data_IF_716780672321
#
_entry.id   IF_716780672321
#
_cell.length_a   1.000
_cell.length_b   1.000
_cell.length_c   1.000
_cell.angle_alpha   90.00
_cell.angle_beta   90.00
_cell.angle_gamma   90.00
#
_symmetry.space_group_name_H-M   'P 1'
#
loop_
_entity.id
_entity.type
_entity.pdbx_description
1 polymer ?
2 water ?
#
# COMPACT_ATOMS: atom_id res chain seq x y z
N UNK A 1 12.24 -25.41 17.65
CA UNK A 1 13.42 -25.94 16.97
C UNK A 1 14.00 -24.92 16.00
N UNK A 2 13.13 -24.31 15.22
CA UNK A 2 13.56 -23.31 14.31
C UNK A 2 13.06 -21.95 14.66
N UNK A 3 12.92 -21.68 15.94
CA UNK A 3 12.52 -20.38 16.37
C UNK A 3 13.60 -19.60 17.06
N UNK A 4 13.32 -18.34 17.32
CA UNK A 4 14.29 -17.46 17.97
C UNK A 4 13.83 -17.06 19.37
N UNK A 5 14.77 -16.96 20.31
CA UNK A 5 14.45 -16.54 21.68
C UNK A 5 14.54 -15.02 21.84
N UNK A 6 14.72 -14.31 20.74
CA UNK A 6 14.87 -12.85 20.77
C UNK A 6 13.69 -12.16 21.47
N UNK A 7 14.01 -11.31 22.46
CA UNK A 7 13.02 -10.62 23.27
C UNK A 7 12.97 -9.13 22.95
N UNK A 8 11.76 -8.63 22.69
CA UNK A 8 11.59 -7.24 22.33
C UNK A 8 10.18 -6.98 21.82
N UNK A 9 9.98 -5.82 21.20
CA UNK A 9 8.67 -5.49 20.66
C UNK A 9 8.77 -4.92 19.24
N UNK A 10 7.73 -5.17 18.45
CA UNK A 10 7.65 -4.62 17.10
C UNK A 10 6.34 -3.86 16.92
N UNK A 11 6.41 -2.53 17.01
CA UNK A 11 5.23 -1.70 16.89
C UNK A 11 5.14 -1.10 15.49
N UNK A 12 4.18 -1.59 14.71
CA UNK A 12 4.04 -1.11 13.33
C UNK A 12 2.76 -0.30 13.11
N UNK A 13 2.85 0.73 12.28
CA UNK A 13 1.71 1.56 11.94
C UNK A 13 1.49 1.49 10.43
N UNK A 14 0.28 1.08 10.03
CA UNK A 14 0.00 0.87 8.62
C UNK A 14 -1.43 1.21 8.23
N UNK A 15 -1.74 1.07 6.94
CA UNK A 15 -3.10 1.30 6.45
C UNK A 15 -3.90 0.01 6.40
N UNK A 16 -5.17 0.10 6.02
CA UNK A 16 -6.01 -1.08 5.87
C UNK A 16 -5.50 -1.98 4.74
N UNK A 17 -5.07 -1.35 3.65
CA UNK A 17 -4.62 -2.07 2.47
C UNK A 17 -3.45 -3.00 2.75
N UNK A 18 -2.45 -2.49 3.48
CA UNK A 18 -1.28 -3.30 3.81
C UNK A 18 -1.62 -4.40 4.79
N UNK A 19 -2.31 -4.04 5.87
CA UNK A 19 -2.68 -4.98 6.92
C UNK A 19 -3.55 -6.12 6.41
N UNK A 20 -4.40 -5.81 5.43
CA UNK A 20 -5.35 -6.80 4.92
C UNK A 20 -4.75 -7.74 3.87
N UNK A 21 -3.99 -7.17 2.94
CA UNK A 21 -3.57 -7.93 1.76
C UNK A 21 -2.07 -8.21 1.70
N UNK A 22 -1.26 -7.27 2.18
CA UNK A 22 0.19 -7.39 2.09
C UNK A 22 0.81 -8.05 3.35
N UNK A 23 0.23 -7.74 4.50
CA UNK A 23 0.83 -8.09 5.80
C UNK A 23 0.61 -9.50 6.40
N UNK A 24 -0.64 -10.04 6.34
CA UNK A 24 -0.97 -11.23 7.15
C UNK A 24 0.00 -12.41 7.02
N UNK A 25 0.38 -12.76 5.80
CA UNK A 25 1.33 -13.84 5.59
C UNK A 25 2.67 -13.60 6.25
N UNK A 26 3.16 -12.37 6.14
CA UNK A 26 4.43 -11.97 6.76
C UNK A 26 4.36 -12.07 8.28
N UNK A 27 3.36 -11.42 8.86
CA UNK A 27 3.14 -11.41 10.30
C UNK A 27 3.04 -12.83 10.87
N UNK A 28 2.34 -13.68 10.15
CA UNK A 28 2.20 -15.10 10.51
C UNK A 28 3.56 -15.78 10.57
N UNK A 29 4.40 -15.53 9.56
CA UNK A 29 5.74 -16.07 9.54
C UNK A 29 6.59 -15.50 10.67
N UNK A 30 6.32 -14.24 11.02
CA UNK A 30 7.09 -13.56 12.05
C UNK A 30 6.74 -14.03 13.46
N UNK A 31 5.44 -14.06 13.77
CA UNK A 31 4.98 -14.38 15.13
C UNK A 31 5.32 -15.82 15.54
N UNK A 32 5.33 -16.68 14.57
CA UNK A 32 5.75 -18.00 14.78
C UNK A 32 7.24 -18.08 15.03
N UNK A 33 8.00 -17.31 14.29
CA UNK A 33 9.43 -17.24 14.42
C UNK A 33 9.96 -16.59 15.68
N UNK A 34 9.28 -15.55 16.13
CA UNK A 34 9.72 -14.74 17.22
C UNK A 34 8.61 -14.64 18.22
N UNK A 35 8.48 -15.66 19.05
CA UNK A 35 7.42 -15.75 20.06
C UNK A 35 7.58 -14.75 21.21
N UNK A 36 8.81 -14.46 21.62
CA UNK A 36 9.03 -13.50 22.72
C UNK A 36 9.09 -12.06 22.24
N UNK A 37 8.76 -11.84 20.97
CA UNK A 37 8.58 -10.49 20.46
C UNK A 37 7.09 -10.15 20.43
N UNK A 38 6.70 -9.19 21.27
CA UNK A 38 5.32 -8.72 21.28
C UNK A 38 5.09 -7.86 20.04
N UNK A 39 4.11 -8.23 19.23
CA UNK A 39 3.84 -7.49 18.00
C UNK A 39 2.63 -6.57 18.15
N UNK A 40 2.78 -5.34 17.69
CA UNK A 40 1.68 -4.39 17.67
C UNK A 40 1.43 -3.91 16.25
N UNK A 41 0.18 -3.71 15.90
CA UNK A 41 -0.16 -3.15 14.61
C UNK A 41 -1.34 -2.21 14.73
N UNK A 42 -1.19 -0.98 14.31
CA UNK A 42 -2.24 0.01 14.46
C UNK A 42 -2.54 0.73 13.15
N UNK A 43 -3.77 0.58 12.67
CA UNK A 43 -4.24 1.23 11.46
C UNK A 43 -4.50 2.71 11.73
N UNK A 44 -4.18 3.56 10.75
CA UNK A 44 -4.44 4.97 10.85
C UNK A 44 -4.23 5.68 9.52
N UNK A 45 -4.46 6.99 9.49
CA UNK A 45 -4.25 7.78 8.29
C UNK A 45 -2.74 7.95 8.05
N UNK A 46 -2.36 8.18 6.79
CA UNK A 46 -0.98 8.48 6.42
C UNK A 46 -0.33 9.52 7.34
N UNK A 47 -1.11 10.50 7.77
CA UNK A 47 -0.63 11.53 8.69
C UNK A 47 -0.49 11.00 10.11
N UNK A 48 -1.42 10.15 10.53
CA UNK A 48 -1.40 9.53 11.86
C UNK A 48 -0.25 8.53 12.01
N UNK A 49 -0.03 7.75 10.95
CA UNK A 49 1.05 6.76 10.92
C UNK A 49 2.39 7.46 11.03
N UNK A 50 2.49 8.60 10.35
CA UNK A 50 3.66 9.46 10.40
C UNK A 50 3.95 9.91 11.82
N UNK A 51 2.94 10.49 12.45
CA UNK A 51 3.03 10.94 13.80
C UNK A 51 3.50 9.84 14.70
N UNK A 52 2.83 8.71 14.61
CA UNK A 52 3.10 7.56 15.47
C UNK A 52 4.57 7.12 15.42
N UNK A 53 5.21 7.29 14.27
CA UNK A 53 6.61 6.90 14.13
C UNK A 53 7.55 8.09 14.37
N UNK A 54 7.12 9.27 13.94
CA UNK A 54 7.91 10.49 14.11
C UNK A 54 7.93 10.97 15.57
N UNK A 55 6.78 10.84 16.23
CA UNK A 55 6.60 11.40 17.57
C UNK A 55 6.09 10.38 18.58
N UNK A 56 5.37 9.37 18.09
CA UNK A 56 4.71 8.42 18.96
C UNK A 56 5.51 7.19 19.32
N UNK A 57 4.81 6.08 19.52
CA UNK A 57 5.42 4.85 20.03
C UNK A 57 5.64 3.76 18.97
N UNK A 58 5.42 4.10 17.71
CA UNK A 58 5.55 3.12 16.64
C UNK A 58 7.01 2.95 16.20
N UNK A 59 7.38 1.73 15.84
CA UNK A 59 8.71 1.46 15.33
C UNK A 59 8.76 1.68 13.81
N UNK A 60 7.78 1.13 13.11
CA UNK A 60 7.78 1.16 11.65
C UNK A 60 6.50 1.70 11.01
N UNK A 61 6.67 2.45 9.94
CA UNK A 61 5.60 2.99 9.20
C UNK A 61 5.49 2.20 7.96
N UNK A 62 4.34 1.66 7.67
CA UNK A 62 4.17 0.93 6.43
C UNK A 62 3.05 1.45 5.57
N UNK A 63 3.43 2.28 4.62
CA UNK A 63 2.49 3.01 3.88
C UNK A 63 3.00 3.48 2.54
N UNK A 64 2.06 3.74 1.66
CA UNK A 64 2.28 4.16 0.31
C UNK A 64 2.61 5.60 0.39
N UNK A 65 3.64 6.01 -0.29
CA UNK A 65 4.04 7.36 -0.09
C UNK A 65 3.03 8.32 -0.69
N UNK A 66 2.79 9.44 -0.04
CA UNK A 66 3.11 9.66 1.35
C UNK A 66 2.04 8.97 2.18
N UNK A 67 2.31 8.56 3.41
CA UNK A 67 3.62 8.47 4.05
C UNK A 67 3.26 8.10 5.45
N UNK A 68 4.19 8.03 6.38
CA UNK A 68 5.62 8.13 6.16
C UNK A 68 6.04 9.39 5.50
N UNK A 69 5.41 10.48 5.91
CA UNK A 69 5.77 11.82 5.53
C UNK A 69 6.04 12.56 6.84
N UNK A 70 7.19 13.16 6.86
CA UNK A 70 7.89 13.08 5.63
C UNK A 70 8.93 11.96 5.46
N UNK A 71 10.23 12.13 5.44
CA UNK A 71 11.01 13.31 5.65
C UNK A 71 11.21 13.23 7.12
N UNK A 72 12.46 13.17 7.51
CA UNK A 72 12.84 12.97 8.89
C UNK A 72 12.54 11.54 9.31
N UNK A 73 12.21 10.72 8.35
CA UNK A 73 12.08 9.32 8.53
C UNK A 73 12.97 8.72 7.50
N UNK A 74 13.51 7.55 7.80
CA UNK A 74 14.21 6.76 6.85
C UNK A 74 13.19 6.00 6.04
N UNK A 75 13.10 6.28 4.76
CA UNK A 75 12.11 5.59 3.94
C UNK A 75 12.73 4.58 2.97
N UNK A 76 12.21 3.36 2.97
CA UNK A 76 12.70 2.30 2.09
C UNK A 76 11.59 1.76 1.22
N UNK A 77 11.75 1.87 -0.11
CA UNK A 77 10.74 1.35 -1.05
C UNK A 77 10.60 -0.17 -0.96
N UNK A 78 9.37 -0.65 -0.85
CA UNK A 78 9.12 -2.08 -0.71
C UNK A 78 8.63 -2.70 -2.01
N UNK A 79 7.57 -2.14 -2.57
CA UNK A 79 7.00 -2.65 -3.83
C UNK A 79 6.16 -1.64 -4.58
N UNK A 80 5.83 -1.99 -5.82
CA UNK A 80 4.96 -1.17 -6.66
C UNK A 80 3.60 -1.85 -6.77
N UNK A 81 2.53 -1.09 -6.73
CA UNK A 81 1.20 -1.57 -7.01
C UNK A 81 0.35 -0.58 -7.76
N UNK A 82 -0.65 -1.08 -8.45
CA UNK A 82 -1.59 -0.25 -9.18
C UNK A 82 -3.02 -0.71 -9.00
N UNK A 83 -3.92 -0.04 -9.68
CA UNK A 83 -5.32 -0.20 -9.54
C UNK A 83 -6.02 -1.07 -10.57
N UNK A 84 -7.17 -1.60 -10.20
CA UNK A 84 -8.10 -2.23 -11.10
C UNK A 84 -9.47 -1.58 -11.00
N UNK A 85 -10.22 -1.64 -12.08
CA UNK A 85 -11.56 -1.15 -12.11
C UNK A 85 -12.50 -2.30 -11.90
N UNK A 86 -13.34 -2.21 -10.89
CA UNK A 86 -14.36 -3.22 -10.62
C UNK A 86 -15.78 -2.70 -10.88
N UNK A 87 -16.52 -3.42 -11.71
CA UNK A 87 -17.92 -3.08 -11.99
C UNK A 87 -18.81 -4.31 -11.97
N UNK A 88 -20.06 -4.15 -12.36
CA UNK A 88 -21.00 -5.21 -12.50
C UNK A 88 -20.97 -5.61 -13.93
N UNK A 89 -21.31 -6.84 -14.26
CA UNK A 89 -21.11 -7.35 -15.63
C UNK A 89 -21.97 -6.70 -16.72
N UNK A 90 -23.06 -6.08 -16.36
CA UNK A 90 -23.89 -5.50 -17.40
C UNK A 90 -23.58 -4.02 -17.46
N UNK A 91 -22.45 -3.62 -16.90
CA UNK A 91 -22.05 -2.25 -16.96
C UNK A 91 -21.48 -1.97 -18.27
N UNK A 92 -21.63 -0.74 -18.70
CA UNK A 92 -21.13 -0.33 -19.98
C UNK A 92 -19.63 -0.52 -20.11
N UNK A 93 -18.89 -0.28 -19.04
CA UNK A 93 -17.46 -0.45 -19.09
C UNK A 93 -17.09 -1.88 -19.35
N UNK A 94 -17.78 -2.79 -18.74
CA UNK A 94 -17.52 -4.21 -18.90
C UNK A 94 -17.67 -4.66 -20.35
N UNK A 95 -18.32 -3.83 -21.14
CA UNK A 95 -18.58 -4.15 -22.50
C UNK A 95 -17.80 -3.30 -23.45
N UNK A 96 -16.92 -2.47 -22.95
CA UNK A 96 -16.12 -1.64 -23.81
C UNK A 96 -14.77 -2.29 -24.02
N UNK A 97 -14.41 -2.47 -25.28
CA UNK A 97 -13.19 -3.15 -25.67
C UNK A 97 -11.91 -2.75 -25.02
N UNK A 98 -11.58 -1.46 -25.01
CA UNK A 98 -10.41 -1.08 -24.24
C UNK A 98 -10.79 0.24 -23.55
N UNK A 99 -10.80 0.22 -22.23
CA UNK A 99 -11.25 1.36 -21.46
C UNK A 99 -10.26 2.45 -21.23
N UNK A 100 -10.55 3.61 -21.79
CA UNK A 100 -9.79 4.83 -21.60
C UNK A 100 -10.19 5.51 -20.31
N UNK A 101 -9.46 6.53 -19.93
CA UNK A 101 -9.82 7.29 -18.73
C UNK A 101 -11.04 8.18 -18.97
N UNK A 102 -11.20 8.65 -20.21
CA UNK A 102 -12.32 9.49 -20.59
C UNK A 102 -13.64 8.74 -20.49
N UNK A 103 -13.62 7.46 -20.89
CA UNK A 103 -14.79 6.62 -20.80
C UNK A 103 -15.12 6.29 -19.35
N UNK A 104 -14.09 6.26 -18.51
CA UNK A 104 -14.25 6.03 -17.08
C UNK A 104 -14.86 7.25 -16.39
N UNK A 105 -14.45 8.44 -16.81
CA UNK A 105 -14.89 9.68 -16.16
C UNK A 105 -16.33 10.04 -16.46
N UNK A 106 -16.98 9.26 -17.31
CA UNK A 106 -18.40 9.47 -17.61
C UNK A 106 -19.27 8.86 -16.52
N UNK A 107 -18.64 8.25 -15.52
CA UNK A 107 -19.35 7.46 -14.53
C UNK A 107 -19.05 7.86 -13.10
N UNK A 108 -20.01 7.62 -12.18
CA UNK A 108 -19.78 7.82 -10.74
C UNK A 108 -18.77 6.81 -10.23
N UNK A 109 -17.89 7.24 -9.34
CA UNK A 109 -16.78 6.40 -8.91
C UNK A 109 -16.82 6.04 -7.43
N UNK A 110 -16.45 4.80 -7.13
CA UNK A 110 -16.37 4.30 -5.76
C UNK A 110 -14.94 3.91 -5.48
N UNK A 111 -14.29 4.55 -4.52
CA UNK A 111 -12.86 4.34 -4.32
C UNK A 111 -12.35 4.67 -2.91
N UNK A 112 -11.05 4.81 -2.80
CA UNK A 112 -10.41 5.09 -1.52
C UNK A 112 -10.65 6.51 -1.02
N UNK A 113 -10.51 6.69 0.28
CA UNK A 113 -10.70 7.97 0.92
C UNK A 113 -9.59 8.93 0.64
N UNK A 114 -9.91 10.21 0.71
CA UNK A 114 -9.01 11.26 0.33
C UNK A 114 -7.65 11.23 1.03
N UNK A 115 -6.60 11.10 0.24
CA UNK A 115 -5.23 11.11 0.69
C UNK A 115 -4.71 10.09 1.69
N UNK A 116 -5.06 8.82 1.61
CA UNK A 116 -5.57 8.18 0.45
C UNK A 116 -4.90 6.86 0.60
N UNK A 117 -4.98 6.06 -0.39
CA UNK A 117 -4.21 4.85 -0.62
C UNK A 117 -4.23 4.76 -2.14
N UNK A 118 -3.46 5.62 -2.80
CA UNK A 118 -3.49 5.71 -4.24
C UNK A 118 -4.53 6.49 -4.99
N UNK A 119 -5.36 7.21 -4.25
CA UNK A 119 -6.33 8.22 -4.71
C UNK A 119 -5.80 9.51 -5.32
N UNK A 120 -4.62 9.91 -4.92
CA UNK A 120 -4.10 11.15 -5.40
C UNK A 120 -3.47 10.90 -6.74
N UNK A 121 -3.28 9.64 -7.06
CA UNK A 121 -2.78 9.23 -8.33
C UNK A 121 -3.97 9.21 -9.25
N UNK A 122 -5.11 8.98 -8.66
CA UNK A 122 -6.34 8.98 -9.44
C UNK A 122 -6.76 10.40 -9.80
N UNK A 123 -6.77 11.28 -8.80
CA UNK A 123 -7.12 12.68 -9.00
C UNK A 123 -6.13 13.40 -9.91
N UNK A 124 -4.84 13.09 -9.72
CA UNK A 124 -3.80 13.62 -10.59
C UNK A 124 -4.06 13.19 -12.03
N UNK A 125 -4.40 11.93 -12.20
CA UNK A 125 -4.71 11.37 -13.52
C UNK A 125 -5.85 12.12 -14.20
N UNK A 126 -6.94 12.34 -13.45
CA UNK A 126 -8.10 13.05 -13.97
C UNK A 126 -7.77 14.52 -14.30
N UNK A 127 -7.04 15.18 -13.41
CA UNK A 127 -6.57 16.54 -13.68
C UNK A 127 -5.76 16.61 -14.97
N UNK A 128 -4.75 15.74 -15.07
CA UNK A 128 -3.91 15.66 -16.26
C UNK A 128 -4.72 15.44 -17.53
N UNK A 129 -5.81 14.68 -17.44
CA UNK A 129 -6.64 14.38 -18.58
C UNK A 129 -7.71 15.43 -18.82
N UNK A 130 -7.65 16.53 -18.07
CA UNK A 130 -8.62 17.60 -18.18
C UNK A 130 -10.03 17.09 -17.89
N UNK A 131 -10.14 16.23 -16.88
CA UNK A 131 -11.41 15.61 -16.54
C UNK A 131 -11.77 15.83 -15.08
N UNK A 132 -13.07 15.75 -14.78
CA UNK A 132 -13.58 15.92 -13.43
C UNK A 132 -14.18 14.61 -12.94
N UNK A 133 -13.53 13.99 -11.93
CA UNK A 133 -14.04 12.72 -11.41
C UNK A 133 -15.31 12.93 -10.58
N UNK A 134 -16.35 12.16 -10.87
CA UNK A 134 -17.53 12.20 -10.03
C UNK A 134 -17.40 11.17 -8.91
N UNK A 135 -16.79 11.59 -7.81
CA UNK A 135 -16.60 10.71 -6.67
C UNK A 135 -17.86 10.66 -5.81
N UNK A 136 -18.46 9.49 -5.75
CA UNK A 136 -19.72 9.26 -5.04
C UNK A 136 -19.46 8.58 -3.70
N UNK A 137 -18.52 7.65 -3.69
CA UNK A 137 -18.24 6.86 -2.50
C UNK A 137 -16.74 6.79 -2.22
N UNK A 138 -16.36 7.15 -0.99
CA UNK A 138 -14.98 6.99 -0.52
C UNK A 138 -14.97 6.12 0.73
N UNK A 139 -13.98 5.23 0.81
CA UNK A 139 -13.83 4.35 1.96
C UNK A 139 -12.37 3.92 2.08
N UNK A 140 -11.99 3.46 3.26
CA UNK A 140 -10.64 2.96 3.49
C UNK A 140 -10.50 1.52 3.00
N UNK A 141 -11.64 0.84 2.93
CA UNK A 141 -11.71 -0.60 2.76
C UNK A 141 -12.20 -0.96 1.38
N UNK A 142 -11.52 -1.91 0.72
CA UNK A 142 -11.94 -2.37 -0.59
C UNK A 142 -13.15 -3.29 -0.49
N UNK A 143 -13.38 -3.82 0.71
CA UNK A 143 -14.51 -4.72 0.95
C UNK A 143 -15.85 -3.98 0.86
N UNK A 144 -15.93 -2.81 1.50
CA UNK A 144 -17.15 -2.00 1.45
C UNK A 144 -17.36 -1.43 0.04
N UNK A 145 -16.28 -1.04 -0.61
CA UNK A 145 -16.31 -0.55 -1.99
C UNK A 145 -16.99 -1.55 -2.93
N UNK A 146 -16.62 -2.82 -2.79
CA UNK A 146 -17.22 -3.89 -3.59
C UNK A 146 -18.71 -4.01 -3.35
N UNK A 147 -19.10 -4.03 -2.08
CA UNK A 147 -20.50 -4.11 -1.68
C UNK A 147 -21.35 -3.06 -2.41
N UNK A 148 -20.91 -1.81 -2.31
CA UNK A 148 -21.67 -0.69 -2.87
C UNK A 148 -21.62 -0.62 -4.38
N UNK A 149 -20.55 -1.12 -4.96
CA UNK A 149 -20.48 -1.35 -6.37
C UNK A 149 -21.44 -2.42 -6.78
N UNK A 150 -21.55 -3.45 -5.96
CA UNK A 150 -22.40 -4.56 -6.25
C UNK A 150 -23.88 -4.16 -6.33
N UNK A 151 -24.28 -3.25 -5.49
CA UNK A 151 -25.64 -2.81 -5.48
C UNK A 151 -25.84 -1.64 -6.40
N UNK A 152 -24.85 -1.30 -7.20
CA UNK A 152 -25.04 -0.30 -8.23
C UNK A 152 -24.77 1.15 -7.98
N UNK A 153 -24.06 1.47 -6.93
CA UNK A 153 -23.67 2.85 -6.67
C UNK A 153 -22.75 3.45 -7.72
N UNK A 154 -21.89 2.67 -8.32
CA UNK A 154 -21.01 3.18 -9.33
C UNK A 154 -19.86 2.32 -9.76
N UNK A 155 -18.85 2.93 -10.33
CA UNK A 155 -17.68 2.16 -10.74
C UNK A 155 -16.64 2.13 -9.62
N UNK A 156 -16.11 0.95 -9.33
CA UNK A 156 -15.11 0.82 -8.27
C UNK A 156 -13.68 0.86 -8.78
N UNK A 157 -12.86 1.68 -8.13
CA UNK A 157 -11.43 1.71 -8.39
C UNK A 157 -10.72 1.27 -7.11
N UNK A 158 -10.05 0.13 -7.17
CA UNK A 158 -9.33 -0.39 -6.01
C UNK A 158 -7.94 -0.93 -6.36
N UNK A 159 -7.17 -1.26 -5.33
CA UNK A 159 -5.90 -1.94 -5.52
C UNK A 159 -6.15 -3.32 -6.12
N UNK A 160 -5.34 -3.71 -7.09
CA UNK A 160 -5.50 -4.99 -7.75
C UNK A 160 -5.31 -6.16 -6.79
N UNK A 161 -4.50 -5.96 -5.76
CA UNK A 161 -4.24 -6.98 -4.76
C UNK A 161 -5.49 -7.26 -3.92
N UNK A 162 -6.44 -6.32 -3.97
CA UNK A 162 -7.69 -6.47 -3.25
C UNK A 162 -8.76 -7.14 -4.11
N UNK A 163 -8.36 -7.64 -5.28
CA UNK A 163 -9.29 -8.34 -6.16
C UNK A 163 -8.97 -9.83 -6.20
N UNK A 164 -10.00 -10.66 -6.06
CA UNK A 164 -9.84 -12.10 -6.21
C UNK A 164 -11.08 -12.69 -6.84
N UNK A 165 -10.95 -13.22 -8.07
CA UNK A 165 -12.06 -13.79 -8.83
C UNK A 165 -12.65 -15.02 -8.16
N UNK A 166 -11.86 -15.67 -7.30
CA UNK A 166 -12.34 -16.80 -6.53
C UNK A 166 -12.98 -16.35 -5.23
N UNK A 167 -12.61 -15.15 -4.78
CA UNK A 167 -13.19 -14.56 -3.57
C UNK A 167 -14.24 -13.52 -3.93
N UNK A 168 -14.21 -13.09 -5.19
CA UNK A 168 -15.17 -12.13 -5.72
C UNK A 168 -15.74 -12.52 -7.08
N UNK A 169 -16.51 -13.56 -7.12
CA UNK A 169 -17.09 -13.97 -8.39
C UNK A 169 -18.12 -12.99 -8.85
N UNK A 170 -18.24 -12.80 -10.14
CA UNK A 170 -19.29 -11.97 -10.68
C UNK A 170 -19.03 -10.48 -10.71
N UNK A 171 -17.88 -10.01 -10.27
CA UNK A 171 -17.58 -8.61 -10.47
C UNK A 171 -16.57 -8.65 -11.55
N UNK A 172 -16.74 -7.86 -12.58
CA UNK A 172 -15.74 -7.86 -13.58
C UNK A 172 -14.66 -6.90 -13.25
N UNK A 173 -13.45 -7.36 -13.41
CA UNK A 173 -12.21 -6.63 -13.17
C UNK A 173 -11.62 -6.04 -14.45
N UNK A 174 -11.20 -4.78 -14.38
CA UNK A 174 -10.54 -4.11 -15.49
C UNK A 174 -9.19 -3.53 -15.05
N UNK A 175 -8.11 -4.12 -15.54
CA UNK A 175 -6.76 -3.65 -15.24
C UNK A 175 -6.59 -2.22 -15.75
N UNK A 176 -6.16 -1.32 -14.88
CA UNK A 176 -6.07 0.11 -15.22
C UNK A 176 -4.65 0.66 -15.06
N UNK A 177 -3.65 -0.19 -15.29
CA UNK A 177 -2.26 0.22 -15.15
C UNK A 177 -1.86 1.27 -16.18
N UNK A 178 -2.50 1.26 -17.33
CA UNK A 178 -2.21 2.25 -18.32
C UNK A 178 -3.11 3.43 -18.14
N UNK A 179 -3.90 3.44 -17.10
CA UNK A 179 -4.70 4.60 -16.78
C UNK A 179 -4.13 5.42 -15.64
N UNK A 180 -3.62 4.75 -14.65
CA UNK A 180 -3.03 5.42 -13.51
C UNK A 180 -1.56 5.07 -13.31
N UNK A 181 -0.76 6.01 -12.87
CA UNK A 181 0.59 5.67 -12.45
C UNK A 181 0.55 4.78 -11.22
N UNK A 182 1.56 3.93 -11.09
CA UNK A 182 1.67 3.05 -9.98
C UNK A 182 2.01 3.72 -8.72
N UNK A 183 1.80 3.04 -7.65
CA UNK A 183 2.08 3.58 -6.35
C UNK A 183 3.19 2.80 -5.70
N UNK A 184 3.96 3.45 -4.88
CA UNK A 184 5.04 2.75 -4.23
C UNK A 184 4.80 2.64 -2.73
N UNK A 185 4.64 1.43 -2.26
CA UNK A 185 4.61 1.15 -0.86
C UNK A 185 6.02 1.20 -0.29
N UNK A 186 6.14 1.86 0.83
CA UNK A 186 7.43 2.05 1.49
C UNK A 186 7.44 1.64 2.95
N UNK A 187 8.61 1.53 3.52
CA UNK A 187 8.71 1.19 4.93
C UNK A 187 9.70 2.14 5.59
N UNK A 188 9.50 2.46 6.86
CA UNK A 188 10.38 3.39 7.51
C UNK A 188 10.36 3.50 9.02
N UNK A 189 11.29 4.30 9.54
CA UNK A 189 11.52 4.39 10.97
C UNK A 189 12.43 5.56 11.30
N UNK A 190 12.52 5.89 12.60
CA UNK A 190 13.42 6.95 13.04
C UNK A 190 14.87 6.52 12.92
N UNK A 191 15.73 7.48 12.62
CA UNK A 191 17.17 7.26 12.51
C UNK A 191 17.76 6.79 13.84
N UNK A 192 17.09 7.11 14.93
CA UNK A 192 17.55 6.74 16.22
C UNK A 192 17.08 5.37 16.68
N UNK A 193 16.29 4.70 15.87
CA UNK A 193 15.79 3.42 16.30
C UNK A 193 16.89 2.39 16.13
N UNK A 194 17.17 1.66 17.17
CA UNK A 194 18.14 0.61 17.08
C UNK A 194 17.54 -0.55 16.32
N UNK A 195 18.18 -0.94 15.22
CA UNK A 195 17.64 -2.02 14.42
C UNK A 195 17.99 -3.38 14.99
N UNK A 196 16.97 -4.08 15.50
CA UNK A 196 17.15 -5.43 16.00
C UNK A 196 17.21 -6.40 14.82
N UNK A 197 17.66 -7.62 15.09
CA UNK A 197 17.78 -8.62 14.03
C UNK A 197 16.41 -9.05 13.50
N UNK A 198 15.40 -9.02 14.37
CA UNK A 198 14.05 -9.34 13.94
C UNK A 198 13.46 -8.21 13.09
N UNK A 199 14.03 -7.02 13.22
CA UNK A 199 13.59 -5.87 12.44
C UNK A 199 14.06 -5.98 10.99
N UNK A 200 15.36 -6.24 10.81
CA UNK A 200 15.91 -6.53 9.48
C UNK A 200 15.17 -7.70 8.88
N UNK A 201 14.91 -8.69 9.72
CA UNK A 201 14.26 -9.92 9.32
C UNK A 201 12.87 -9.65 8.76
N UNK A 202 12.09 -8.87 9.50
CA UNK A 202 10.76 -8.48 9.06
C UNK A 202 10.85 -7.68 7.76
N UNK A 203 11.83 -6.79 7.70
CA UNK A 203 12.01 -5.91 6.55
C UNK A 203 12.31 -6.69 5.27
N UNK A 204 13.24 -7.58 5.36
CA UNK A 204 13.62 -8.39 4.27
C UNK A 204 12.49 -9.33 3.85
N UNK A 205 11.69 -9.74 4.81
CA UNK A 205 10.57 -10.58 4.52
C UNK A 205 9.47 -9.80 3.78
N UNK A 206 9.32 -8.53 4.09
CA UNK A 206 8.34 -7.68 3.41
C UNK A 206 8.91 -7.20 2.07
N UNK A 207 10.21 -6.89 2.07
CA UNK A 207 10.90 -6.47 0.85
C UNK A 207 12.26 -7.15 0.76
N UNK A 208 12.33 -8.22 -0.05
CA UNK A 208 13.50 -9.11 -0.19
C UNK A 208 14.78 -8.36 -0.53
N UNK A 209 14.67 -7.37 -1.40
CA UNK A 209 15.83 -6.59 -1.83
C UNK A 209 16.40 -5.74 -0.70
N UNK A 210 15.63 -5.60 0.37
CA UNK A 210 16.07 -4.84 1.53
C UNK A 210 16.82 -5.73 2.53
N UNK A 211 18.00 -6.17 2.13
CA UNK A 211 18.87 -6.95 3.00
C UNK A 211 19.52 -6.03 4.04
N UNK A 212 20.13 -6.62 5.04
CA UNK A 212 20.77 -5.85 6.08
C UNK A 212 21.83 -4.92 5.55
N UNK A 213 22.51 -5.33 4.52
CA UNK A 213 23.57 -4.52 3.93
C UNK A 213 23.03 -3.28 3.21
N UNK A 214 21.95 -3.44 2.45
CA UNK A 214 21.36 -2.30 1.76
C UNK A 214 20.57 -1.41 2.73
N UNK A 215 20.11 -2.00 3.82
CA UNK A 215 19.36 -1.24 4.82
C UNK A 215 20.28 -0.31 5.60
N UNK A 216 21.39 -0.84 6.10
CA UNK A 216 22.38 -0.03 6.81
C UNK A 216 22.96 1.08 5.92
N UNK A 217 23.20 0.73 4.66
CA UNK A 217 23.70 1.69 3.67
C UNK A 217 22.71 2.83 3.46
N UNK A 218 21.45 2.47 3.26
CA UNK A 218 20.37 3.43 3.09
C UNK A 218 20.27 4.38 4.28
N UNK A 219 20.43 3.82 5.48
CA UNK A 219 20.45 4.61 6.71
C UNK A 219 21.59 5.63 6.64
N UNK A 220 22.71 5.21 6.09
CA UNK A 220 23.90 6.06 6.01
C UNK A 220 23.82 7.15 4.95
N UNK A 221 22.89 7.02 4.00
CA UNK A 221 22.72 8.01 2.96
C UNK A 221 22.25 9.37 3.48
N UNK A 222 21.46 9.33 4.56
CA UNK A 222 20.84 10.53 5.13
C UNK A 222 19.95 11.26 4.11
N UNK A 223 19.32 10.48 3.23
CA UNK A 223 18.41 11.02 2.23
C UNK A 223 17.53 9.89 1.70
N UNK A 224 16.22 10.07 1.78
CA UNK A 224 15.28 9.07 1.28
C UNK A 224 15.20 9.09 -0.24
N UNK A 225 15.65 10.19 -0.83
CA UNK A 225 15.67 10.33 -2.28
C UNK A 225 16.77 9.46 -2.87
N UNK A 226 17.95 9.51 -2.24
CA UNK A 226 19.09 8.71 -2.67
C UNK A 226 18.86 7.23 -2.41
N UNK A 227 18.02 6.93 -1.42
CA UNK A 227 17.62 5.55 -1.14
C UNK A 227 16.76 5.03 -2.28
N UNK A 228 15.87 5.88 -2.78
CA UNK A 228 15.01 5.52 -3.90
C UNK A 228 15.81 5.16 -5.15
N UNK A 229 16.69 6.06 -5.54
CA UNK A 229 17.52 5.86 -6.74
C UNK A 229 18.48 4.67 -6.63
N UNK A 230 18.69 4.20 -5.41
CA UNK A 230 19.47 3.02 -5.15
C UNK A 230 18.95 1.80 -5.91
N UNK A 231 17.64 1.75 -6.17
CA UNK A 231 16.98 0.60 -6.75
C UNK A 231 16.40 0.92 -8.13
N UNK A 232 16.82 2.02 -8.73
CA UNK A 232 16.28 2.42 -10.03
C UNK A 232 16.75 1.51 -11.16
N UNK A 233 17.83 0.77 -10.93
CA UNK A 233 18.37 -0.12 -11.96
C UNK A 233 17.95 -1.58 -11.76
N UNK A 234 17.09 -1.80 -10.76
CA UNK A 234 16.45 -3.10 -10.58
C UNK A 234 14.94 -2.96 -10.68
N UNK A 235 14.25 -4.08 -10.88
CA UNK A 235 12.79 -4.07 -10.88
C UNK A 235 12.26 -4.44 -9.51
N UNK A 236 11.59 -3.48 -8.88
CA UNK A 236 11.01 -3.70 -7.56
C UNK A 236 9.86 -4.70 -7.65
N UNK A 237 9.50 -5.33 -6.52
CA UNK A 237 8.35 -6.25 -6.55
C UNK A 237 7.06 -5.55 -6.98
N UNK A 238 6.15 -6.24 -7.63
CA UNK A 238 4.88 -5.69 -8.09
C UNK A 238 3.77 -6.51 -7.54
N UNK A 239 2.76 -5.88 -6.98
CA UNK A 239 1.60 -6.55 -6.39
C UNK A 239 0.30 -5.87 -6.83
#
# INVERSE_FOLDING_TARGET
EHTWPDKGSLYIATTHTQARYALPGVIKGFIERYPRVSLHMHQGSPTQIAEAVSKGNADFAIATEALHLYDDLVMLPCYHWNRSIVVTPDHPLAATSSVTIEALAQYPLVTYTFGFTGRSELDTAFNRAGLTPRIVFTATDADVIKTYVRLGLGVGVIASMAVDPLADPDLVRIDAHDIFSHSTTKIGFRRSTFLRSYMYDFIQRFAPHLTRDVVDTAVALRSNEEIEAMFQDIKLPEK
#
